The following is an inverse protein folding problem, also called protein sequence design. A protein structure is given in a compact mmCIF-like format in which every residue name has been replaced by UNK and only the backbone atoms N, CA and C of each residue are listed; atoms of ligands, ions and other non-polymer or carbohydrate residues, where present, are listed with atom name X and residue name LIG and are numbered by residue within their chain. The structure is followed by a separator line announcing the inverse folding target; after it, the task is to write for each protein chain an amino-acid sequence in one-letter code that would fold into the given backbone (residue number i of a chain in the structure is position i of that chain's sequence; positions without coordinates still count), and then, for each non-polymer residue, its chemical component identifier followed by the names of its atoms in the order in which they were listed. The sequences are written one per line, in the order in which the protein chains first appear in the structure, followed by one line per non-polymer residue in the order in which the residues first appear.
data_IF_178222062517
#
_entry.id   IF_178222062517
#
_cell.length_a   1.000
_cell.length_b   1.000
_cell.length_c   1.000
_cell.angle_alpha   90.00
_cell.angle_beta   90.00
_cell.angle_gamma   90.00
#
_symmetry.space_group_name_H-M   'P 1'
#
loop_
_entity.id
_entity.type
_entity.pdbx_description
1 polymer ?
#
# COMPACT_ATOMS: atom_id res chain seq x y z
N UNK A 1 -13.84 8.45 5.75
CA UNK A 1 -12.21 8.55 6.54
C UNK A 1 -11.67 7.50 5.59
N UNK A 2 -11.00 7.64 4.36
CA UNK A 2 -10.39 6.53 3.05
C UNK A 2 -9.38 5.98 3.48
N UNK A 3 -9.18 4.72 4.10
CA UNK A 3 -8.02 3.73 3.86
C UNK A 3 -6.94 4.29 2.93
N UNK A 4 -5.66 3.85 3.36
CA UNK A 4 -4.31 3.81 2.42
C UNK A 4 -4.74 3.62 1.11
N UNK A 5 -5.11 1.99 1.03
CA UNK A 5 -5.87 1.44 -0.62
C UNK A 5 -6.50 2.27 -1.49
N UNK A 6 -7.87 2.88 -0.57
CA UNK A 6 -8.48 3.24 -1.55
C UNK A 6 -8.17 4.53 -1.90
N UNK A 7 -7.01 5.49 -1.04
CA UNK A 7 -6.67 6.70 -1.77
C UNK A 7 -5.63 6.53 -2.67
N UNK A 8 -4.18 5.32 -2.49
CA UNK A 8 -4.09 4.80 -4.00
C UNK A 8 -4.66 4.39 -4.72
N UNK A 9 -5.51 3.63 -4.97
CA UNK A 9 -6.66 3.05 -6.34
C UNK A 9 -7.10 4.10 -6.93
N UNK A 10 -7.17 5.46 -6.32
CA UNK A 10 -7.87 6.75 -7.26
C UNK A 10 -7.12 7.68 -7.69
N UNK A 11 -5.59 7.36 -7.36
CA UNK A 11 -4.32 7.85 -8.12
C UNK A 11 -3.62 7.00 -9.22
N UNK A 12 -3.28 5.78 -8.60
CA UNK A 12 -2.26 5.18 -9.32
C UNK A 12 -3.17 4.22 -10.20
N UNK A 13 -1.94 3.54 -11.57
CA UNK A 13 -2.62 2.78 -12.31
C UNK A 13 -2.75 1.19 -11.68
N UNK A 14 -3.70 0.35 -12.47
CA UNK A 14 -3.84 -0.75 -11.78
C UNK A 14 -3.01 -1.50 -11.77
N UNK A 15 -1.83 -1.60 -12.41
CA UNK A 15 0.16 -2.47 -13.43
C UNK A 15 0.65 -1.96 -12.04
N UNK A 16 0.24 -0.39 -11.12
CA UNK A 16 1.16 0.08 -10.03
C UNK A 16 0.80 -0.46 -8.82
N UNK A 17 0.04 -1.04 -9.11
CA UNK A 17 -0.41 -1.38 -7.23
C UNK A 17 -0.95 -3.40 -7.75
N UNK A 18 -0.46 -4.02 -6.29
CA UNK A 18 -0.33 -5.17 -6.21
C UNK A 18 -0.49 -5.90 -4.58
N UNK A 19 -0.90 -6.67 -4.49
CA UNK A 19 -0.81 -7.02 -3.16
C UNK A 19 -0.72 -8.79 -3.30
N UNK A 20 -0.63 -9.58 -1.91
CA UNK A 20 -0.88 -10.69 -1.15
C UNK A 20 -1.53 -11.01 0.38
N UNK A 21 -2.15 -11.73 -0.11
CA UNK A 21 -2.77 -12.00 1.37
C UNK A 21 -3.73 -10.06 1.75
N UNK A 22 -3.78 -9.92 3.03
CA UNK A 22 -3.72 -8.56 3.51
C UNK A 22 -3.15 -8.00 3.17
N UNK A 23 -1.40 -7.85 3.36
CA UNK A 23 -0.80 -7.09 2.71
C UNK A 23 -0.64 -6.32 0.92
N UNK A 24 -0.03 -5.31 1.16
CA UNK A 24 -0.43 -3.98 0.01
C UNK A 24 0.72 -3.52 -0.46
N UNK A 25 0.66 -4.13 -1.74
CA UNK A 25 2.12 -4.02 -2.51
C UNK A 25 1.71 -2.55 -3.68
N UNK A 26 2.90 -1.47 -3.35
CA UNK A 26 2.52 0.04 -4.33
C UNK A 26 4.17 -0.04 -4.56
N UNK A 27 4.08 0.78 -6.10
CA UNK A 27 5.00 0.76 -6.93
C UNK A 27 5.80 2.14 -6.53
N UNK A 28 7.14 2.29 -6.41
CA UNK A 28 7.55 4.18 -5.55
C UNK A 28 7.55 4.72 -6.69
N UNK A 29 6.53 5.58 -6.58
CA UNK A 29 6.71 6.63 -7.20
C UNK A 29 6.26 8.42 -6.47
N UNK A 30 5.73 9.66 -7.04
CA UNK A 30 6.12 10.32 -6.40
C UNK A 30 4.46 10.35 -5.80
N UNK A 31 3.92 9.86 -6.36
CA UNK A 31 2.36 9.61 -5.41
C UNK A 31 2.22 8.90 -4.95
N UNK A 32 2.31 7.76 -5.20
CA UNK A 32 2.50 6.65 -3.86
C UNK A 32 3.32 7.31 -2.58
N UNK A 33 5.06 7.83 -2.64
CA UNK A 33 5.32 8.20 -1.59
C UNK A 33 4.28 9.49 -0.60
N UNK A 34 3.90 10.76 -1.44
CA UNK A 34 3.29 11.67 -0.80
C UNK A 34 1.91 11.19 -0.01
N UNK A 35 0.98 9.90 -1.25
CA UNK A 35 -0.34 9.74 0.05
C UNK A 35 -0.09 8.69 0.74
N UNK A 36 1.00 7.88 1.20
CA UNK A 36 1.70 6.96 2.14
C UNK A 36 2.44 7.96 3.06
N UNK A 37 2.74 8.87 2.98
CA UNK A 37 3.63 9.97 4.30
C UNK A 37 2.48 10.39 4.39
N UNK A 38 1.61 11.23 3.93
CA UNK A 38 0.40 11.79 4.53
C UNK A 38 -0.81 11.27 5.31
N UNK A 39 -0.97 9.61 4.32
CA UNK A 39 -1.29 8.56 5.15
C UNK A 39 -1.52 8.61 6.88
N UNK A 40 0.17 8.15 6.69
CA UNK A 40 1.00 7.81 8.19
C UNK A 40 1.22 9.55 8.90
N UNK A 41 1.14 10.48 9.15
CA UNK A 41 1.28 12.06 9.44
C UNK A 41 -0.09 12.09 9.69
N UNK A 42 -1.81 11.57 9.54
CA UNK A 42 -2.77 11.83 10.29
C UNK A 42 -2.99 10.70 11.03
N UNK A 43 -2.30 9.59 11.11
CA UNK A 43 -2.69 8.39 11.87
C UNK A 43 -1.62 8.13 12.61
N UNK A 44 -0.95 9.30 13.33
CA UNK A 44 0.29 9.23 14.49
C UNK A 44 0.19 8.07 15.01
N UNK A 45 -0.89 6.91 15.16
CA UNK A 45 -0.38 5.82 16.06
C UNK A 45 -0.23 4.58 15.34
N UNK A 46 -0.15 4.83 14.13
CA UNK A 46 1.00 4.00 13.15
C UNK A 46 2.05 4.55 12.62
N UNK A 47 2.96 3.79 13.29
CA UNK A 47 4.32 4.07 12.70
C UNK A 47 4.96 3.42 11.67
N UNK A 48 5.02 4.48 10.59
CA UNK A 48 5.30 4.22 9.21
C UNK A 48 6.45 2.97 8.79
N UNK A 49 7.43 2.88 9.82
CA UNK A 49 8.81 2.18 9.72
C UNK A 49 8.70 0.63 10.38
N UNK A 50 7.31 0.22 10.95
CA UNK A 50 6.46 -1.01 11.45
C UNK A 50 6.23 -1.32 10.51
N UNK A 51 5.02 -0.76 9.40
CA UNK A 51 4.18 -1.19 8.66
C UNK A 51 5.12 -1.37 7.00
N UNK A 52 5.65 -0.32 6.80
CA UNK A 52 6.32 0.02 5.13
C UNK A 52 8.00 -0.70 5.15
N UNK A 53 8.12 -1.48 3.85
CA UNK A 53 8.97 -1.79 3.81
C UNK A 53 9.45 -1.35 2.15
N UNK A 54 10.85 -1.71 1.75
CA UNK A 54 11.03 -1.24 0.10
C UNK A 54 11.58 -2.90 -0.13
N UNK A 55 10.97 -3.34 -1.31
CA UNK A 55 11.66 -4.47 -2.27
C UNK A 55 12.32 -3.95 -3.62
N UNK A 56 12.93 -4.25 -4.27
CA UNK A 56 13.12 -4.63 -5.97
C UNK A 56 12.10 -5.61 -6.34
N UNK A 57 11.56 -5.54 -7.31
CA UNK A 57 10.47 -6.25 -8.02
C UNK A 57 11.65 -7.38 -8.79
N UNK A 58 11.51 -8.99 -8.81
CA UNK A 58 12.07 -9.84 -9.50
C UNK A 58 11.76 -9.84 -11.34
N UNK A 59 10.33 -8.80 -11.21
CA UNK A 59 9.76 -8.94 -12.60
C UNK A 59 9.67 -7.61 -13.47
N UNK A 60 10.66 -8.10 -14.37
CA UNK A 60 10.78 -6.97 -15.66
C UNK A 60 9.88 -6.35 -15.94
N UNK A 61 9.88 -4.85 -15.42
CA UNK A 61 11.29 -3.90 -15.39
C UNK A 61 11.14 -4.20 -14.17
N UNK A 62 12.51 -3.98 -13.77
CA UNK A 62 13.09 -4.06 -12.78
C UNK A 62 12.68 -2.89 -11.71
N UNK A 63 11.54 -2.37 -11.06
CA UNK A 63 11.65 -1.30 -10.38
C UNK A 63 10.95 -1.50 -8.42
N UNK A 64 11.19 -0.63 -7.89
CA UNK A 64 11.01 -0.58 -6.51
C UNK A 64 9.60 -0.94 -5.95
N UNK A 65 9.10 -1.26 -4.60
CA UNK A 65 7.76 -1.63 -4.61
C UNK A 65 7.70 -1.02 -3.03
N UNK A 66 6.92 -0.57 -2.07
CA UNK A 66 6.59 -0.75 -0.94
C UNK A 66 5.78 -2.00 -0.85
N UNK A 67 6.50 -2.49 0.43
CA UNK A 67 5.65 -3.55 0.82
C UNK A 67 4.71 -2.72 2.20
N UNK A 68 3.43 -2.66 2.28
CA UNK A 68 2.60 -2.35 3.60
C UNK A 68 1.84 -3.42 4.20
N UNK A 69 2.41 -4.09 5.41
CA UNK A 69 1.85 -4.75 6.04
C UNK A 69 -0.10 -4.68 6.08
N UNK A 70 -0.83 -5.49 6.39
CA UNK A 70 -1.97 -5.34 6.27
C UNK A 70 -3.01 -4.47 6.30
N UNK A 71 -2.74 -3.54 5.22
CA UNK A 71 -3.22 -2.49 4.31
C UNK A 71 -3.99 -2.73 3.15
N UNK A 72 -4.23 -3.80 2.86
CA UNK A 72 -5.06 -4.41 1.60
C UNK A 72 -6.50 -4.63 2.42
N UNK A 73 -7.39 -3.83 2.13
CA UNK A 73 -8.60 -3.39 2.69
C UNK A 73 -9.63 -5.12 2.12
N UNK A 74 -9.55 -4.81 0.84
CA UNK A 74 -10.56 -6.12 0.35
C UNK A 74 -10.40 -7.66 1.37
N UNK A 75 -9.32 -7.79 1.34
CA UNK A 75 -8.78 -9.21 2.34
C UNK A 75 -9.72 -9.23 3.56
N UNK A 76 -9.89 -8.21 4.60
CA UNK A 76 -10.64 -7.98 5.26
C UNK A 76 -12.26 -8.30 5.15
N UNK A 77 -12.27 -7.42 4.34
CA UNK A 77 -13.87 -6.83 4.23
C UNK A 77 -14.90 -8.51 3.29
N UNK A 78 -13.39 -9.25 2.87
CA UNK A 78 -14.00 -10.64 2.67
C UNK A 78 -13.79 -11.61 3.91
N UNK A 79 -12.58 -11.56 4.78
CA UNK A 79 -13.00 -12.33 5.74
C UNK A 79 -13.51 -12.07 6.94
N UNK A 80 -14.50 -10.95 6.92
CA UNK A 80 -15.68 -10.43 7.85
C UNK A 80 -16.99 -11.04 7.50
N UNK A 81 -16.64 -11.67 6.48
CA UNK A 81 -18.32 -12.02 5.31
C UNK A 81 -18.09 -13.71 6.71
N UNK A 82 -17.55 -13.93 6.74
CA UNK A 82 -17.27 -15.18 7.74
C UNK A 82 -18.11 -15.41 8.62
#
# INVERSE_FOLDING_TARGET
MKTLYQRLVEVMKPEEIDHHSSDLYVRITKESKRIIDEYYAEHPELHKHMFVSIFESNIPPRCLWYDIAFAYDPFWEEASKK
#
